data_IF_481375011273
#
_entry.id   IF_481375011273
#
_cell.length_a   1.000
_cell.length_b   1.000
_cell.length_c   1.000
_cell.angle_alpha   90.00
_cell.angle_beta   90.00
_cell.angle_gamma   90.00
#
_symmetry.space_group_name_H-M   'P 1'
#
loop_
_entity.id
_entity.type
_entity.pdbx_description
1 polymer ?
#
# COMPACT_ATOMS: atom_id res chain seq x y z
N UNK A 1 21.96 -4.81 -10.83
CA UNK A 1 21.20 -4.33 -9.49
C UNK A 1 20.21 -5.74 -9.65
N UNK A 2 19.69 -5.76 -8.36
CA UNK A 2 19.18 -7.21 -8.13
C UNK A 2 17.70 -6.65 -7.38
N UNK A 3 16.13 -6.50 -8.07
CA UNK A 3 15.49 -5.80 -7.59
C UNK A 3 14.42 -6.67 -7.96
N UNK A 4 13.73 -7.73 -6.84
CA UNK A 4 12.58 -8.54 -7.28
C UNK A 4 11.50 -8.47 -6.42
N UNK A 5 11.26 -6.82 -6.71
CA UNK A 5 9.93 -6.43 -5.81
C UNK A 5 9.05 -7.06 -5.71
N UNK A 6 8.35 -8.12 -6.88
CA UNK A 6 7.16 -8.71 -6.47
C UNK A 6 7.47 -9.60 -5.81
N UNK A 7 8.47 -10.41 -5.42
CA UNK A 7 8.98 -11.68 -4.69
C UNK A 7 8.92 -11.18 -3.52
N UNK A 8 9.36 -9.81 -3.18
CA UNK A 8 9.77 -9.19 -1.58
C UNK A 8 8.26 -9.53 -1.55
N UNK A 9 7.19 -8.67 -2.32
CA UNK A 9 6.16 -7.93 -1.80
C UNK A 9 5.29 -9.20 -1.79
N UNK A 10 5.45 -10.36 -2.35
CA UNK A 10 4.69 -11.74 -2.15
C UNK A 10 5.06 -12.01 -0.86
N UNK A 11 6.30 -11.90 -0.23
CA UNK A 11 6.63 -12.68 0.80
C UNK A 11 6.60 -11.76 2.16
N UNK A 12 6.48 -10.57 2.30
CA UNK A 12 6.07 -9.62 3.02
C UNK A 12 4.59 -10.09 3.15
N UNK A 13 3.34 -10.10 2.15
CA UNK A 13 2.34 -10.26 2.24
C UNK A 13 1.92 -11.28 2.30
N UNK A 14 2.91 -12.69 2.30
CA UNK A 14 2.34 -14.10 3.09
C UNK A 14 2.39 -13.78 4.80
N UNK A 15 3.37 -13.32 5.41
CA UNK A 15 3.74 -13.12 6.81
C UNK A 15 3.05 -12.07 7.18
N UNK A 16 2.09 -11.38 6.59
CA UNK A 16 1.18 -9.98 7.24
C UNK A 16 -0.18 -10.72 7.24
N UNK A 17 -0.25 -11.95 5.81
CA UNK A 17 -1.92 -12.39 6.23
C UNK A 17 -2.02 -13.16 7.34
N UNK A 18 -0.74 -13.82 7.38
CA UNK A 18 -1.13 -14.66 8.56
C UNK A 18 -0.97 -14.20 9.92
N UNK A 19 -1.12 -12.98 10.17
CA UNK A 19 -1.39 -12.08 11.31
C UNK A 19 -2.98 -11.83 12.00
N UNK A 20 -3.40 -11.98 13.13
CA UNK A 20 -4.69 -12.27 13.53
C UNK A 20 -5.17 -10.59 13.91
N UNK A 21 -4.30 -9.59 13.39
CA UNK A 21 -4.91 -8.16 13.36
C UNK A 21 -5.88 -7.78 12.46
N UNK A 22 -6.97 -7.44 12.68
CA UNK A 22 -8.21 -6.90 11.64
C UNK A 22 -7.40 -6.04 10.29
N UNK A 23 -6.67 -4.86 11.09
CA UNK A 23 -6.20 -4.14 9.78
C UNK A 23 -4.90 -4.58 9.33
N UNK A 24 -4.47 -4.31 7.82
CA UNK A 24 -3.15 -4.98 7.33
C UNK A 24 -2.51 -4.21 6.97
N UNK A 25 -1.46 -3.21 7.00
CA UNK A 25 -0.89 -2.23 6.10
C UNK A 25 0.34 -2.51 5.54
N UNK A 26 0.60 -3.03 4.52
CA UNK A 26 2.14 -3.43 3.95
C UNK A 26 2.14 -1.68 3.21
N UNK A 27 3.27 -0.97 3.70
CA UNK A 27 3.92 -0.04 3.25
C UNK A 27 5.16 -0.77 2.74
N UNK A 28 5.74 -0.14 1.25
CA UNK A 28 7.03 0.03 0.31
C UNK A 28 7.32 0.80 0.47
N UNK A 29 8.81 0.96 0.63
CA UNK A 29 9.63 2.17 0.26
C UNK A 29 10.89 1.37 -0.82
N UNK A 30 10.79 2.41 -2.07
CA UNK A 30 11.91 1.61 -3.28
C UNK A 30 12.80 2.93 -3.29
N UNK A 31 13.92 2.49 -3.99
CA UNK A 31 14.24 3.40 -4.83
C UNK A 31 14.62 3.40 -6.25
N UNK A 32 13.85 2.36 -6.73
CA UNK A 32 14.30 2.44 -8.26
C UNK A 32 12.93 1.28 -8.57
N UNK A 33 13.17 0.48 -9.95
CA UNK A 33 12.32 -0.47 -11.24
C UNK A 33 12.50 -1.56 -10.90
N UNK A 34 11.97 -2.61 -10.63
CA UNK A 34 12.42 -3.90 -10.54
C UNK A 34 13.51 -4.06 -11.96
N UNK A 35 14.35 -4.99 -11.61
CA UNK A 35 15.55 -5.05 -12.52
C UNK A 35 16.18 -6.02 -11.85
N UNK A 36 16.44 -7.51 -12.56
CA UNK A 36 17.56 -8.39 -12.02
C UNK A 36 18.13 -8.94 -13.89
N UNK A 37 19.61 -8.73 -13.53
CA UNK A 37 20.44 -8.72 -14.30
C UNK A 37 20.15 -10.38 -15.10
N UNK A 38 20.08 -11.85 -14.16
CA UNK A 38 20.35 -12.57 -14.49
C UNK A 38 18.99 -13.49 -15.07
N UNK A 39 17.38 -12.99 -14.67
CA UNK A 39 16.46 -12.95 -15.08
C UNK A 39 16.32 -12.49 -16.70
N UNK A 40 16.80 -11.42 -16.68
CA UNK A 40 16.63 -10.73 -17.96
C UNK A 40 17.49 -10.97 -19.09
N UNK A 41 18.05 -12.11 -18.79
CA UNK A 41 19.09 -12.95 -19.87
C UNK A 41 18.45 -14.06 -20.44
N UNK A 42 17.37 -14.79 -19.45
CA UNK A 42 17.01 -15.63 -20.39
C UNK A 42 15.03 -15.35 -20.54
N UNK A 43 14.44 -14.18 -20.03
CA UNK A 43 12.98 -13.69 -19.64
C UNK A 43 12.77 -12.61 -21.16
N UNK A 44 12.24 -12.45 -21.47
CA UNK A 44 11.39 -10.86 -22.18
C UNK A 44 11.88 -9.55 -20.95
N UNK A 45 12.15 -8.83 -21.44
CA UNK A 45 12.61 -7.61 -20.89
C UNK A 45 11.67 -7.18 -20.24
N UNK A 46 9.88 -6.98 -20.54
CA UNK A 46 9.29 -6.87 -19.52
C UNK A 46 8.84 -8.15 -18.37
N UNK A 47 9.53 -8.31 -18.20
CA UNK A 47 8.94 -10.06 -17.16
C UNK A 47 8.61 -9.39 -16.06
N UNK A 48 9.57 -8.81 -15.47
CA UNK A 48 9.29 -8.43 -13.78
C UNK A 48 8.61 -7.06 -13.61
N UNK A 49 8.28 -6.49 -14.62
CA UNK A 49 7.51 -5.33 -14.64
C UNK A 49 6.10 -6.11 -14.69
N UNK A 50 5.95 -6.89 -15.47
CA UNK A 50 4.82 -7.61 -15.90
C UNK A 50 3.76 -8.43 -14.42
N UNK A 51 5.44 -8.79 -13.48
CA UNK A 51 5.39 -9.91 -12.59
C UNK A 51 5.02 -8.99 -11.35
N UNK A 52 5.62 -7.57 -11.33
CA UNK A 52 5.05 -6.46 -10.23
C UNK A 52 3.86 -5.81 -10.35
N UNK A 53 3.08 -5.70 -11.50
CA UNK A 53 2.01 -5.01 -11.69
C UNK A 53 0.94 -6.51 -11.28
N UNK A 54 1.44 -7.66 -11.68
CA UNK A 54 0.51 -8.81 -11.10
C UNK A 54 0.35 -9.01 -9.68
N UNK A 55 1.35 -9.35 -9.06
CA UNK A 55 1.47 -9.16 -7.65
C UNK A 55 0.89 -7.67 -7.12
N UNK A 56 1.31 -6.66 -7.12
CA UNK A 56 0.34 -5.36 -6.63
C UNK A 56 -1.06 -5.64 -7.25
N UNK A 57 -1.50 -5.88 -8.07
CA UNK A 57 -3.07 -6.20 -8.83
C UNK A 57 -3.76 -6.95 -7.39
N UNK A 58 -2.88 -7.97 -7.59
CA UNK A 58 -3.69 -9.32 -6.61
C UNK A 58 -3.56 -8.85 -5.15
N UNK A 59 -2.76 -7.74 -4.41
CA UNK A 59 -2.54 -7.72 -3.12
C UNK A 59 -3.68 -6.39 -3.27
N UNK A 60 -4.08 -5.54 -3.63
CA UNK A 60 -4.74 -4.30 -3.20
C UNK A 60 -5.86 -4.94 -3.75
N UNK A 61 -6.38 -6.20 -4.67
CA UNK A 61 -8.18 -6.15 -5.53
C UNK A 61 -8.45 -7.26 -4.99
N UNK A 62 -7.28 -7.99 -4.52
CA UNK A 62 -8.08 -9.72 -4.25
C UNK A 62 -7.50 -9.83 -2.48
N UNK A 63 -7.39 -9.06 -2.13
CA UNK A 63 -6.15 -9.34 -0.20
C UNK A 63 -7.45 -8.33 0.41
N UNK A 64 -7.04 -8.57 1.85
CA UNK A 64 -7.81 -7.29 2.55
C UNK A 64 -6.70 -6.66 3.46
N UNK A 65 -5.43 -6.76 2.34
CA UNK A 65 -4.41 -6.16 2.84
C UNK A 65 -4.19 -4.61 2.57
N UNK A 66 -4.19 -3.60 2.74
CA UNK A 66 -3.56 -2.55 2.58
C UNK A 66 -2.51 -1.87 2.20
N UNK A 67 -2.26 -1.39 0.49
CA UNK A 67 -0.80 -1.50 0.11
C UNK A 67 -0.49 -0.20 0.08
N UNK A 68 0.69 0.53 0.35
CA UNK A 68 0.86 2.00 0.54
C UNK A 68 2.36 1.88 -0.34
N UNK A 69 2.98 2.93 -1.26
CA UNK A 69 4.78 2.80 -1.77
C UNK A 69 5.16 4.42 -1.50
N UNK A 70 6.12 4.67 -1.07
CA UNK A 70 7.22 5.47 -1.48
C UNK A 70 8.23 5.52 -1.96
N UNK A 71 8.41 6.28 -3.16
CA UNK A 71 9.60 5.99 -4.10
C UNK A 71 10.49 6.95 -4.08
N UNK A 72 11.73 6.46 -3.28
CA UNK A 72 12.47 7.79 -3.53
C UNK A 72 13.09 7.90 -4.64
N UNK A 73 13.76 9.23 -5.61
CA UNK A 73 14.60 9.41 -6.48
C UNK A 73 13.37 8.31 -7.65
N UNK A 74 12.51 7.80 -7.34
CA UNK A 74 12.01 7.23 -8.41
C UNK A 74 10.38 7.13 -8.30
N UNK A 75 9.69 7.34 -9.41
CA UNK A 75 8.58 7.51 -9.55
C UNK A 75 7.80 5.93 -9.54
N UNK A 76 6.58 6.00 -8.78
CA UNK A 76 6.35 4.31 -8.43
C UNK A 76 4.64 4.41 -8.82
N UNK A 77 4.31 5.60 -8.73
CA UNK A 77 2.62 6.41 -8.81
C UNK A 77 1.96 5.17 -10.19
N UNK A 78 3.36 4.98 -10.71
CA UNK A 78 2.91 3.91 -12.54
C UNK A 78 3.19 2.22 -11.78
N UNK A 79 2.67 1.83 -10.57
CA UNK A 79 2.77 0.58 -10.42
C UNK A 79 1.64 0.94 -9.19
N UNK A 80 1.65 1.92 -8.02
CA UNK A 80 1.01 1.34 -6.74
C UNK A 80 -0.33 2.51 -7.14
N UNK A 81 -1.26 1.89 -6.68
CA UNK A 81 -2.56 2.89 -6.63
C UNK A 81 -2.68 4.24 -5.84
N UNK A 82 -2.35 3.72 -4.37
CA UNK A 82 -1.57 4.98 -3.27
C UNK A 82 0.25 4.44 -2.64
N UNK A 83 0.64 5.93 -3.62
CA UNK A 83 1.91 6.17 -3.54
C UNK A 83 1.92 7.50 -3.59
N UNK A 84 3.38 7.57 -2.82
CA UNK A 84 4.21 8.91 -2.87
C UNK A 84 5.48 8.97 -3.73
N UNK A 85 6.19 10.38 -3.99
CA UNK A 85 7.61 9.81 -4.64
C UNK A 85 7.90 11.14 -3.92
N UNK A 86 8.87 10.65 -3.64
CA UNK A 86 10.02 11.68 -2.67
C UNK A 86 11.46 12.28 -3.95
N UNK A 87 12.02 12.83 -3.60
CA UNK A 87 12.81 13.37 -4.19
C UNK A 87 14.55 13.42 -3.74
N UNK A 88 14.11 13.12 -2.15
CA UNK A 88 15.22 12.98 -1.07
C UNK A 88 14.72 11.64 -0.03
N UNK A 89 15.83 10.84 0.52
CA UNK A 89 15.49 10.53 1.61
C UNK A 89 15.46 11.00 2.72
N UNK A 90 15.81 12.49 2.70
CA UNK A 90 15.51 13.23 4.27
C UNK A 90 14.24 13.52 4.35
N UNK A 91 13.48 13.46 3.61
CA UNK A 91 12.09 13.57 3.29
C UNK A 91 10.84 12.36 4.01
N UNK A 92 11.67 11.38 4.14
CA UNK A 92 10.70 9.81 4.38
C UNK A 92 10.31 10.07 5.46
N UNK A 93 11.04 10.90 6.70
CA UNK A 93 10.25 10.64 7.74
C UNK A 93 8.90 11.22 8.53
N UNK A 94 9.17 12.79 7.87
CA UNK A 94 7.91 13.25 7.35
C UNK A 94 6.66 12.01 6.73
N UNK A 95 7.05 11.93 5.84
CA UNK A 95 6.00 11.36 4.39
C UNK A 95 5.65 10.29 5.34
N UNK A 96 6.59 9.51 5.95
CA UNK A 96 5.77 7.98 6.78
C UNK A 96 4.65 8.57 7.60
N UNK A 97 5.28 9.63 8.33
CA UNK A 97 4.28 10.11 9.22
C UNK A 97 2.69 10.46 8.81
N UNK A 98 3.09 10.94 7.72
CA UNK A 98 1.68 11.97 6.74
C UNK A 98 1.16 10.58 6.68
N UNK A 99 1.86 10.27 5.41
CA UNK A 99 0.94 8.82 5.19
C UNK A 99 -0.11 7.56 5.86
N UNK A 100 0.74 7.25 6.74
CA UNK A 100 0.26 7.01 8.00
C UNK A 100 -0.60 7.64 8.52
N UNK A 101 -1.26 9.09 8.96
CA UNK A 101 -1.97 9.56 9.39
C UNK A 101 -3.14 9.49 8.66
N UNK A 102 -3.06 9.85 7.28
CA UNK A 102 -3.99 9.76 6.17
C UNK A 102 -4.66 8.71 6.19
N UNK A 103 -4.11 7.42 6.09
CA UNK A 103 -4.62 5.82 6.39
C UNK A 103 -5.47 5.72 7.57
N UNK A 104 -5.01 6.21 8.52
CA UNK A 104 -5.90 6.28 9.73
C UNK A 104 -7.41 7.23 9.71
N UNK A 105 -7.15 8.61 9.26
CA UNK A 105 -7.96 9.29 8.83
C UNK A 105 -9.48 8.90 7.99
N UNK A 106 -8.96 7.96 7.12
CA UNK A 106 -9.79 7.61 6.21
C UNK A 106 -10.59 6.30 6.73
N UNK A 107 -10.10 6.10 7.45
CA UNK A 107 -11.06 5.10 8.67
C UNK A 107 -12.25 5.67 9.35
N UNK A 108 -11.91 6.66 9.97
CA UNK A 108 -12.96 7.27 10.59
C UNK A 108 -14.18 7.96 9.79
N UNK A 109 -13.84 7.95 8.15
CA UNK A 109 -15.00 8.28 7.17
C UNK A 109 -15.72 7.33 7.14
N UNK A 110 -15.44 6.09 7.18
CA UNK A 110 -16.05 4.65 6.83
C UNK A 110 -16.88 4.19 8.60
N UNK A 111 -17.04 4.85 9.37
CA UNK A 111 -17.65 4.56 10.77
C UNK A 111 -18.94 5.09 10.60
N UNK A 112 -20.27 3.94 10.10
CA UNK A 112 -21.55 4.39 9.98
C UNK A 112 -21.76 5.40 11.16
N UNK A 113 -22.45 6.67 10.64
CA UNK A 113 -22.89 7.95 11.84
C UNK A 113 -23.81 7.21 13.04
N UNK A 114 -23.25 6.70 14.23
CA UNK A 114 -24.25 6.78 15.15
C UNK A 114 -25.66 7.33 15.36
N UNK A 115 -26.78 6.56 14.69
CA UNK A 115 -27.98 7.46 14.91
C UNK A 115 -28.12 8.03 15.91
N UNK A 116 -27.85 8.80 16.18
CA UNK A 116 -28.33 9.50 17.89
C UNK A 116 -29.72 9.36 17.91
N UNK A 117 -30.35 8.77 17.86
CA UNK A 117 -31.80 8.68 18.36
C UNK A 117 -32.42 9.64 19.10
N UNK A 118 -32.53 11.20 18.91
CA UNK A 118 -33.32 12.21 19.43
C UNK A 118 -34.23 11.45 20.02
N UNK A 119 -34.12 11.52 21.31
CA UNK A 119 -35.46 11.76 22.32
C UNK A 119 -36.16 12.84 22.28
N UNK A 120 -36.60 13.16 21.34
CA UNK A 120 -37.53 14.42 21.41
C UNK A 120 -38.89 14.05 21.77
N UNK A 121 -39.66 14.04 22.64
CA UNK A 121 -40.68 14.78 23.27
C UNK A 121 -41.76 13.76 22.66
N UNK A 122 -42.58 13.29 24.14
CA UNK A 122 -43.88 13.21 24.55
C UNK A 122 -43.80 13.55 26.09
N UNK A 123 -44.01 14.99 26.33
CA UNK A 123 -45.42 15.12 27.31
C UNK A 123 -45.79 16.43 27.02
N UNK A 124 -46.85 15.68 26.49
CA UNK A 124 -48.53 17.17 26.98
C UNK A 124 -49.31 16.37 26.79
N UNK A 125 -49.74 16.08 27.70
CA UNK A 125 -51.50 16.37 28.08
C UNK A 125 -51.96 15.30 29.00
#
# INVERSE_FOLDING_TARGET
KENIDGEALLWAHSRLIARPEQRRILMVISDGAPVDDSTLSVNPSHYLDQHLRQVIDYIENRSPVELLAIGIGHDVTRYYRRAVTLVDAEQLGGTIMEELADLFAQESAHLPAVSRRRQAGNARR
#
